data_IF_312970708128
#
_entry.id   IF_312970708128
#
_cell.length_a   1.000
_cell.length_b   1.000
_cell.length_c   1.000
_cell.angle_alpha   90.00
_cell.angle_beta   90.00
_cell.angle_gamma   90.00
#
_symmetry.space_group_name_H-M   'P 1'
#
loop_
_entity.id
_entity.type
_entity.pdbx_description
1 polymer ?
#
# COMPACT_ATOMS: atom_id res chain seq x y z
N UNK A 1 9.88 20.14 17.15
CA UNK A 1 9.97 18.93 17.31
C UNK A 1 10.51 18.57 15.71
N UNK A 2 11.70 18.02 15.80
CA UNK A 2 12.30 17.70 14.49
C UNK A 2 11.83 17.33 13.85
N UNK A 3 11.89 17.41 12.54
CA UNK A 3 11.88 16.40 11.08
C UNK A 3 13.40 15.88 11.22
N UNK A 4 13.21 14.32 11.41
CA UNK A 4 14.17 13.62 11.62
C UNK A 4 14.26 13.15 9.70
N UNK A 5 15.35 13.97 9.57
CA UNK A 5 16.40 13.51 7.70
C UNK A 5 16.39 11.88 7.77
N UNK A 6 15.13 11.04 7.53
CA UNK A 6 15.66 10.02 7.68
C UNK A 6 15.94 9.65 5.89
N UNK A 7 17.79 9.16 5.86
CA UNK A 7 18.31 8.79 4.66
C UNK A 7 17.84 7.76 4.43
N UNK A 8 17.08 7.13 3.84
CA UNK A 8 17.13 5.68 3.39
C UNK A 8 18.14 5.22 2.48
N UNK A 9 18.75 4.25 3.32
CA UNK A 9 19.83 3.73 2.96
C UNK A 9 18.63 1.91 2.39
N UNK A 10 18.98 2.05 0.71
CA UNK A 10 19.12 0.90 0.33
C UNK A 10 19.22 -0.59 0.51
N UNK A 11 18.96 -1.62 0.70
CA UNK A 11 19.61 -2.93 1.18
C UNK A 11 20.82 -3.34 0.30
N UNK A 12 21.77 -3.81 0.82
CA UNK A 12 22.95 -4.56 -0.28
C UNK A 12 22.73 -5.22 -1.12
N UNK A 13 21.76 -5.73 -1.52
CA UNK A 13 20.69 -6.75 -2.32
C UNK A 13 19.70 -5.95 -3.05
N UNK A 14 18.85 -4.95 -2.57
CA UNK A 14 18.08 -3.65 -3.08
C UNK A 14 18.44 -2.86 -4.96
N UNK A 15 19.83 -3.58 -5.12
CA UNK A 15 20.28 -2.97 -6.21
C UNK A 15 19.81 -3.46 -7.50
N UNK A 16 18.84 -4.75 -7.44
CA UNK A 16 18.60 -5.23 -8.12
C UNK A 16 17.23 -5.07 -8.73
N UNK A 17 16.01 -4.79 -7.98
CA UNK A 17 14.52 -4.64 -7.86
C UNK A 17 14.40 -2.80 -7.68
N UNK A 18 14.37 -2.26 -9.68
CA UNK A 18 13.61 -1.10 -9.31
C UNK A 18 12.08 -1.41 -9.88
N UNK A 19 11.51 -1.12 -9.12
CA UNK A 19 9.62 -0.47 -9.58
C UNK A 19 10.47 0.50 -10.68
N UNK A 20 9.02 0.58 -11.72
CA UNK A 20 7.92 1.73 -11.61
C UNK A 20 7.93 2.07 -13.14
N UNK A 21 6.49 2.79 -13.76
CA UNK A 21 6.55 3.06 -15.13
C UNK A 21 5.02 4.29 -15.26
N UNK A 22 5.96 5.08 -15.91
CA UNK A 22 4.98 6.75 -16.20
C UNK A 22 3.13 6.87 -16.77
N UNK A 23 2.45 7.82 -16.40
CA UNK A 23 1.57 7.93 -16.92
C UNK A 23 0.73 9.38 -16.98
N UNK A 24 -0.01 9.95 -18.06
CA UNK A 24 -0.02 11.26 -17.85
C UNK A 24 -1.42 11.21 -18.09
N UNK A 25 -2.23 12.04 -17.85
CA UNK A 25 -3.57 12.36 -16.61
C UNK A 25 -4.75 12.94 -17.62
N UNK A 26 -5.85 12.52 -16.93
CA UNK A 26 -7.09 13.20 -16.65
C UNK A 26 -8.79 12.84 -17.26
N UNK A 27 -9.83 13.59 -16.96
CA UNK A 27 -10.58 12.73 -16.10
C UNK A 27 -12.04 12.58 -16.77
N UNK A 28 -13.06 11.95 -16.50
CA UNK A 28 -14.70 12.06 -16.10
C UNK A 28 -15.29 11.63 -15.18
N UNK A 29 -15.81 12.13 -14.41
CA UNK A 29 -16.56 11.56 -13.33
C UNK A 29 -18.33 11.36 -13.56
N UNK A 30 -19.22 10.00 -13.19
CA UNK A 30 -20.20 10.36 -13.66
C UNK A 30 -20.90 9.12 -12.25
N UNK A 31 -22.11 9.19 -11.71
CA UNK A 31 -22.60 8.90 -10.32
C UNK A 31 -23.01 7.57 -11.17
N UNK A 32 -22.43 6.45 -10.41
CA UNK A 32 -22.70 4.87 -10.60
C UNK A 32 -23.78 4.50 -9.61
N UNK A 33 -24.95 3.99 -9.90
CA UNK A 33 -25.87 3.24 -9.23
C UNK A 33 -25.15 1.88 -9.28
N UNK A 34 -24.73 1.66 -7.89
CA UNK A 34 -23.80 0.37 -7.68
C UNK A 34 -24.66 -0.98 -7.65
N UNK A 35 -24.24 -2.09 -8.76
CA UNK A 35 -25.11 -3.57 -8.38
C UNK A 35 -24.47 -4.33 -7.10
N UNK A 36 -25.44 -5.11 -6.47
CA UNK A 36 -25.25 -6.21 -5.67
C UNK A 36 -23.84 -6.87 -5.73
N UNK A 37 -23.02 -6.26 -5.52
CA UNK A 37 -21.89 -6.03 -6.08
C UNK A 37 -21.21 -7.24 -5.30
N UNK A 38 -20.45 -8.17 -7.11
CA UNK A 38 -19.57 -9.50 -6.42
C UNK A 38 -18.14 -8.89 -6.53
N UNK A 39 -17.21 -9.05 -5.91
CA UNK A 39 -16.00 -8.58 -5.94
C UNK A 39 -14.95 -9.03 -7.02
N UNK A 40 -14.66 -8.45 -7.84
CA UNK A 40 -13.72 -8.86 -9.42
C UNK A 40 -12.55 -9.41 -8.68
N UNK A 41 -12.48 -10.85 -9.16
CA UNK A 41 -11.31 -11.94 -9.07
C UNK A 41 -9.87 -11.38 -9.72
N UNK A 42 -9.53 -11.09 -10.51
CA UNK A 42 -8.50 -10.18 -11.41
C UNK A 42 -8.93 -8.73 -12.06
N UNK A 43 -7.83 -8.53 -12.42
CA UNK A 43 -7.81 -7.02 -13.19
C UNK A 43 -8.72 -6.80 -14.70
N UNK A 44 -9.13 -7.38 -15.32
CA UNK A 44 -9.89 -7.74 -16.40
C UNK A 44 -11.27 -7.82 -15.72
N UNK A 45 -11.59 -8.35 -15.19
CA UNK A 45 -13.17 -8.47 -14.36
C UNK A 45 -13.15 -7.01 -13.95
N UNK A 46 -12.64 -6.14 -12.88
CA UNK A 46 -11.90 -4.94 -12.44
C UNK A 46 -12.22 -4.07 -13.23
N UNK A 47 -11.88 -3.94 -14.69
CA UNK A 47 -11.53 -2.85 -15.04
C UNK A 47 -13.22 -3.03 -16.23
N UNK A 48 -13.97 -3.95 -15.87
CA UNK A 48 -15.54 -3.70 -16.94
C UNK A 48 -16.04 -3.15 -16.25
N UNK A 49 -15.98 -2.47 -14.68
CA UNK A 49 -16.75 -1.79 -13.92
C UNK A 49 -15.96 -0.25 -13.56
N UNK A 50 -16.67 0.85 -13.94
CA UNK A 50 -15.99 1.93 -13.97
C UNK A 50 -15.80 2.38 -12.20
N UNK A 51 -16.80 1.71 -11.46
CA UNK A 51 -16.71 1.86 -10.25
C UNK A 51 -15.12 1.37 -9.68
N UNK A 52 -15.14 0.08 -10.01
CA UNK A 52 -13.60 -0.50 -9.86
C UNK A 52 -12.05 0.23 -10.37
N UNK A 53 -12.53 1.09 -11.59
CA UNK A 53 -11.30 1.64 -12.54
C UNK A 53 -11.18 2.80 -11.52
N UNK A 54 -11.95 4.05 -11.04
CA UNK A 54 -12.33 4.77 -9.88
C UNK A 54 -11.16 4.41 -8.51
N UNK A 55 -11.79 3.38 -8.21
CA UNK A 55 -11.49 2.74 -6.97
C UNK A 55 -9.67 2.50 -7.27
N UNK A 56 -8.91 1.93 -7.98
CA UNK A 56 -7.93 1.56 -8.33
C UNK A 56 -7.07 3.26 -8.56
N UNK A 57 -7.50 4.12 -9.36
CA UNK A 57 -7.10 5.76 -10.15
C UNK A 57 -6.96 5.81 -8.57
N UNK A 58 -8.00 6.11 -7.48
CA UNK A 58 -7.31 6.54 -5.73
C UNK A 58 -6.74 5.63 -5.45
N UNK A 59 -6.35 4.52 -5.85
CA UNK A 59 -5.05 3.49 -4.73
C UNK A 59 -3.99 4.49 -5.38
N UNK A 60 -3.51 4.44 -6.40
CA UNK A 60 -2.29 5.10 -7.10
C UNK A 60 -2.22 5.94 -6.58
N UNK A 61 -3.00 7.08 -6.87
CA UNK A 61 -2.69 8.26 -6.57
C UNK A 61 -2.71 9.12 -5.03
N UNK A 62 -3.08 7.93 -4.33
CA UNK A 62 -2.70 8.09 -2.88
C UNK A 62 -1.10 7.72 -2.48
N UNK A 63 -0.87 6.55 -3.69
CA UNK A 63 0.88 6.31 -3.50
C UNK A 63 1.68 7.14 -3.63
N UNK A 64 1.23 8.16 -4.68
CA UNK A 64 1.74 8.93 -5.10
C UNK A 64 2.11 10.26 -4.47
N UNK A 65 0.81 10.42 -3.87
CA UNK A 65 0.64 11.56 -2.76
C UNK A 65 1.79 11.15 -1.00
N UNK A 66 1.63 10.22 -0.90
CA UNK A 66 2.29 9.94 -0.23
C UNK A 66 4.10 9.45 -0.42
N UNK A 67 4.27 9.68 -1.11
CA UNK A 67 5.65 9.56 -1.80
C UNK A 67 6.50 8.58 -1.61
N UNK A 68 5.87 6.69 -1.62
CA UNK A 68 6.63 6.01 -1.09
C UNK A 68 6.75 5.02 -2.05
N UNK A 69 6.56 5.57 -3.75
CA UNK A 69 7.28 5.11 -4.61
C UNK A 69 7.47 6.15 -5.47
N UNK A 70 8.58 5.93 -6.61
CA UNK A 70 9.34 6.65 -7.30
C UNK A 70 9.63 6.08 -9.17
N UNK A 71 9.16 6.55 -9.71
CA UNK A 71 8.92 5.88 -11.25
C UNK A 71 10.44 5.50 -11.76
N UNK A 72 11.02 4.15 -11.62
CA UNK A 72 12.58 3.99 -12.23
C UNK A 72 12.04 2.23 -13.27
N UNK A 73 13.26 2.73 -13.95
CA UNK A 73 13.52 1.60 -15.17
C UNK A 73 13.98 0.22 -14.62
N UNK A 74 13.53 -0.78 -14.90
CA UNK A 74 14.36 -2.61 -14.43
C UNK A 74 15.63 -2.30 -14.50
N UNK A 75 16.43 -2.84 -14.01
CA UNK A 75 18.21 -3.04 -14.34
C UNK A 75 18.47 -4.12 -14.52
N UNK A 76 19.18 -3.89 -15.83
CA UNK A 76 19.46 -5.28 -16.99
C UNK A 76 20.31 -6.75 -15.83
N UNK A 77 19.41 -7.64 -16.04
CA UNK A 77 19.79 -9.31 -15.24
C UNK A 77 18.87 -9.19 -13.63
N UNK A 78 17.74 -8.56 -14.12
CA UNK A 78 16.66 -8.09 -12.83
C UNK A 78 15.25 -8.65 -13.30
N UNK A 79 14.47 -8.65 -12.47
CA UNK A 79 13.01 -9.62 -12.49
C UNK A 79 12.20 -8.26 -11.91
N UNK A 80 11.25 -8.03 -12.42
CA UNK A 80 10.32 -7.60 -11.43
C UNK A 80 9.40 -8.29 -10.43
N UNK A 81 9.47 -7.70 -9.31
CA UNK A 81 8.11 -8.46 -8.70
C UNK A 81 6.88 -8.34 -9.08
N UNK A 82 6.39 -9.39 -8.48
CA UNK A 82 5.02 -9.88 -9.03
C UNK A 82 4.26 -8.75 -8.12
N UNK A 83 2.78 -8.73 -8.42
CA UNK A 83 1.97 -7.55 -7.79
C UNK A 83 0.85 -7.99 -7.73
N UNK A 84 -0.55 -7.88 -7.12
CA UNK A 84 -1.75 -8.16 -6.98
C UNK A 84 -2.87 -7.10 -6.93
N UNK A 85 -3.91 -6.53 -7.56
CA UNK A 85 -4.91 -6.17 -6.93
C UNK A 85 -6.07 -6.72 -5.88
N UNK A 86 -6.15 -6.48 -5.09
CA UNK A 86 -7.25 -6.87 -3.84
C UNK A 86 -8.43 -5.82 -3.85
N UNK A 87 -9.58 -6.22 -4.37
CA UNK A 87 -10.26 -5.48 -3.97
C UNK A 87 -11.26 -6.22 -2.74
N UNK A 88 -12.69 -5.30 -2.21
CA UNK A 88 -12.80 -5.12 -1.53
C UNK A 88 -14.75 -4.45 -1.48
N UNK A 89 -15.82 -4.66 -1.38
CA UNK A 89 -16.79 -3.33 -0.78
C UNK A 89 -16.84 -3.61 0.40
N UNK A 90 -17.01 -2.46 0.51
CA UNK A 90 -17.19 -1.61 1.96
C UNK A 90 -18.61 -0.88 2.04
N UNK A 91 -19.44 -2.05 3.17
CA UNK A 91 -21.17 -1.74 3.28
C UNK A 91 -20.86 -1.30 4.54
N UNK A 92 -21.85 -0.18 4.70
CA UNK A 92 -22.50 1.02 5.57
C UNK A 92 -23.17 0.14 6.76
N UNK A 93 -23.98 0.29 7.74
CA UNK A 93 -24.46 0.12 8.73
C UNK A 93 -25.75 -0.68 8.23
N UNK A 94 -26.12 0.22 7.49
CA UNK A 94 -27.45 -0.53 7.00
C UNK A 94 -27.36 -1.28 6.17
N UNK A 95 -26.48 -1.80 5.45
CA UNK A 95 -26.03 -2.79 4.80
C UNK A 95 -25.78 -2.31 3.25
N UNK A 96 -26.04 -1.23 2.71
CA UNK A 96 -26.07 -0.29 1.33
C UNK A 96 -24.19 -0.22 1.07
N UNK A 97 -24.02 -0.37 -0.47
CA UNK A 97 -22.53 0.26 -0.44
C UNK A 97 -22.16 1.24 0.38
N UNK A 98 -21.18 1.09 0.44
CA UNK A 98 -20.57 2.62 1.44
C UNK A 98 -19.13 2.91 -0.05
N UNK A 99 -18.28 1.97 -0.29
CA UNK A 99 -17.80 2.31 -1.23
C UNK A 99 -16.94 1.16 -1.89
N UNK A 100 -16.23 1.21 -2.97
CA UNK A 100 -15.34 0.55 -3.42
C UNK A 100 -14.42 0.24 -3.22
N UNK A 101 -13.25 -0.52 -2.46
CA UNK A 101 -11.92 -0.67 -1.96
C UNK A 101 -10.86 -1.23 -3.05
N UNK A 102 -10.27 -0.67 -3.95
CA UNK A 102 -8.93 -1.00 -4.43
C UNK A 102 -7.69 -1.21 -3.68
N UNK A 103 -6.96 -2.17 -3.70
CA UNK A 103 -5.22 -2.11 -3.03
C UNK A 103 -4.71 -2.98 -4.20
N UNK A 104 -3.15 -2.21 -4.28
CA UNK A 104 -2.24 -2.37 -4.85
C UNK A 104 -1.06 -3.53 -3.84
N UNK A 105 -0.84 -4.54 -3.65
CA UNK A 105 0.04 -6.09 -2.65
C UNK A 105 0.56 -5.99 -4.19
N UNK A 106 2.09 -5.86 -3.52
CA UNK A 106 3.12 -6.86 -3.93
C UNK A 106 3.13 -8.06 -3.67
N UNK A 107 3.67 -8.84 -3.58
CA UNK A 107 3.93 -10.35 -4.02
C UNK A 107 5.32 -10.74 -3.33
N UNK A 108 5.01 -10.96 -1.95
CA UNK A 108 6.06 -10.58 -0.80
C UNK A 108 6.46 -12.46 -0.71
N UNK A 109 6.15 -13.05 -1.64
CA UNK A 109 6.76 -14.71 -1.82
C UNK A 109 7.89 -15.03 -2.11
N UNK A 110 8.51 -13.92 -2.38
CA UNK A 110 10.58 -13.77 -2.94
C UNK A 110 11.24 -13.31 -1.54
N UNK A 111 10.74 -13.22 -0.43
CA UNK A 111 11.37 -12.86 0.76
C UNK A 111 12.46 -13.65 1.23
N UNK A 112 13.97 -13.86 0.85
CA UNK A 112 14.35 -14.51 1.86
C UNK A 112 15.49 -14.22 3.37
N UNK A 113 15.55 -15.40 4.41
CA UNK A 113 15.22 -15.42 5.28
C UNK A 113 16.82 -14.69 5.44
N UNK A 114 16.91 -13.75 6.25
CA UNK A 114 18.55 -13.63 6.59
C UNK A 114 19.03 -12.24 5.62
N UNK A 115 18.68 -11.86 4.62
CA UNK A 115 18.62 -10.67 3.97
C UNK A 115 17.44 -10.04 4.16
N UNK A 116 16.35 -10.10 3.10
CA UNK A 116 14.65 -8.89 3.41
C UNK A 116 14.48 -8.95 5.36
N UNK A 117 14.55 -10.04 5.64
CA UNK A 117 13.74 -9.98 7.23
C UNK A 117 14.64 -8.77 8.33
N UNK A 118 15.46 -8.02 7.99
CA UNK A 118 16.29 -7.51 8.64
C UNK A 118 15.96 -5.95 8.76
N UNK A 119 15.63 -5.62 7.51
CA UNK A 119 15.63 -4.48 7.19
C UNK A 119 13.94 -3.75 7.42
N UNK A 120 12.77 -4.28 7.13
CA UNK A 120 11.34 -4.13 7.85
C UNK A 120 10.84 -4.66 9.01
N UNK A 121 11.53 -3.86 10.00
CA UNK A 121 11.53 -3.49 11.57
C UNK A 121 10.62 -2.62 11.93
N UNK A 122 8.95 -3.01 11.89
CA UNK A 122 8.30 -1.59 12.53
C UNK A 122 8.22 -1.62 13.99
N UNK A 123 9.30 -1.14 14.70
CA UNK A 123 8.83 -1.02 16.35
C UNK A 123 7.67 -0.92 16.83
N UNK A 124 6.97 -1.83 16.88
CA UNK A 124 5.38 -2.09 17.73
C UNK A 124 5.90 -1.86 18.88
N UNK A 125 5.87 -0.49 19.93
CA UNK A 125 5.74 -0.21 21.04
C UNK A 125 4.26 -1.42 22.23
N UNK A 126 5.42 -2.06 23.03
CA UNK A 126 4.08 -2.58 23.16
C UNK A 126 3.90 -1.84 24.81
N UNK A 127 2.47 -2.27 24.72
CA UNK A 127 1.87 -1.17 25.83
C UNK A 127 1.96 -1.20 27.43
N UNK A 128 2.49 -2.74 27.69
CA UNK A 128 3.05 -2.94 28.92
C UNK A 128 4.33 -1.95 29.09
N UNK A 129 5.30 -2.12 27.99
CA UNK A 129 6.72 -0.83 27.81
C UNK A 129 6.37 0.37 28.32
N UNK A 130 5.03 0.62 27.20
CA UNK A 130 4.61 2.37 27.41
C UNK A 130 4.11 2.56 28.90
N UNK A 131 3.14 1.84 29.79
CA UNK A 131 2.59 1.93 30.25
C UNK A 131 3.38 1.68 31.86
N UNK A 132 4.49 0.80 31.63
CA UNK A 132 5.63 0.81 33.19
C UNK A 132 6.20 1.97 32.50
N UNK A 133 6.79 3.33 31.87
CA UNK A 133 7.26 4.02 31.63
C UNK A 133 6.29 4.88 32.45
N UNK A 134 5.21 5.18 32.03
CA UNK A 134 4.62 6.23 32.62
C UNK A 134 4.00 5.97 34.08
N UNK A 135 3.85 4.80 34.82
CA UNK A 135 4.10 4.36 36.18
C UNK A 135 5.50 4.78 36.33
N UNK A 136 6.54 4.85 36.51
CA UNK A 136 7.65 5.12 36.47
C UNK A 136 7.72 6.54 36.82
N UNK A 137 7.29 7.63 35.76
CA UNK A 137 7.33 8.90 35.57
C UNK A 137 6.50 9.28 36.76
N UNK A 138 5.43 8.61 36.97
CA UNK A 138 4.52 9.40 37.92
C UNK A 138 4.58 8.94 39.56
N UNK A 139 5.40 7.81 39.29
CA UNK A 139 5.78 7.60 40.92
C UNK A 139 7.72 8.39 41.08
N UNK A 140 7.96 8.87 40.43
CA UNK A 140 8.77 10.32 40.68
C UNK A 140 8.60 11.76 40.79
N UNK A 141 7.04 12.08 40.69
CA UNK A 141 6.94 13.66 41.29
C UNK A 141 6.46 13.00 42.56
#
# INVERSE_FOLDING_TARGET
MGKGLRTEHPSVRLRDFDTHTTVSPSPLSSPLTVPRGVEPRNFTEALSDPGWCEAMAKEIAALEANGTWVMATLPPNKKAFGYKWVYKIKYNAEGSVERLKARLVILGNHQMAGIDYHETFAPVAKMVSVRTFLVMVATRN
#
